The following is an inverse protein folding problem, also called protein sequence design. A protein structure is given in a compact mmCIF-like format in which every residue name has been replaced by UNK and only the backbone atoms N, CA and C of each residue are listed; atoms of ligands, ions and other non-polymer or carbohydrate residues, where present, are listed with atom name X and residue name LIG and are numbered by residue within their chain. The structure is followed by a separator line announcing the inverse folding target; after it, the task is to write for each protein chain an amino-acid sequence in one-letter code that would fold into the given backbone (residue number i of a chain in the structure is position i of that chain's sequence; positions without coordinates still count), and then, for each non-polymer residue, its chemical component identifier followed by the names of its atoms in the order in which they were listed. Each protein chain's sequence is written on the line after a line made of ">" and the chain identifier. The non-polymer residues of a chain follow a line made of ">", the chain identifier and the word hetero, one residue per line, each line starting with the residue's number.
data_IF_655179983386
#
_entry.id   IF_655179983386
#
_cell.length_a   1.000
_cell.length_b   1.000
_cell.length_c   1.000
_cell.angle_alpha   90.00
_cell.angle_beta   90.00
_cell.angle_gamma   90.00
#
_symmetry.space_group_name_H-M   'P 1'
#
loop_
_entity.id
_entity.type
_entity.pdbx_description
1 polymer ?
#
# COMPACT_ATOMS: atom_id res chain seq x y z
N UNK A 1 6.58 -32.30 -1.95
CA UNK A 1 6.85 -31.62 -2.69
C UNK A 1 7.88 -30.15 -1.96
N UNK A 2 8.88 -29.91 -2.07
CA UNK A 2 9.25 -28.33 -1.40
C UNK A 2 9.24 -27.41 -2.14
N UNK A 3 8.39 -26.36 -1.67
CA UNK A 3 8.26 -25.28 -1.59
C UNK A 3 9.27 -24.46 -1.95
N UNK A 4 10.32 -24.32 -3.12
CA UNK A 4 11.42 -23.38 -3.26
C UNK A 4 11.63 -22.10 -4.09
N UNK A 5 11.85 -21.23 -3.23
CA UNK A 5 12.05 -19.82 -4.07
C UNK A 5 13.29 -19.78 -4.61
N UNK A 6 13.48 -19.24 -5.99
CA UNK A 6 14.40 -19.13 -6.80
C UNK A 6 14.55 -17.20 -6.81
N UNK A 7 15.91 -17.04 -5.89
CA UNK A 7 16.11 -15.77 -6.04
C UNK A 7 17.59 -15.63 -7.18
N UNK A 8 17.54 -14.18 -8.11
CA UNK A 8 18.55 -14.67 -8.97
C UNK A 8 19.87 -13.45 -8.25
N UNK A 9 20.85 -13.93 -8.28
CA UNK A 9 22.17 -13.61 -7.63
C UNK A 9 22.22 -11.75 -8.00
N UNK A 10 21.84 -11.01 -6.91
CA UNK A 10 22.76 -9.69 -6.66
C UNK A 10 22.91 -9.18 -4.70
N UNK A 11 22.30 -10.05 -3.98
CA UNK A 11 22.34 -9.33 -2.69
C UNK A 11 22.80 -10.86 -1.61
N UNK A 12 24.83 -10.88 -1.28
CA UNK A 12 25.60 -11.59 -0.59
C UNK A 12 25.55 -11.44 0.50
N UNK A 13 24.78 -10.34 1.16
CA UNK A 13 25.14 -9.88 2.65
C UNK A 13 23.70 -9.73 3.59
N UNK A 14 22.34 -9.87 3.01
CA UNK A 14 21.00 -10.00 3.51
C UNK A 14 20.95 -11.31 3.56
N UNK A 15 21.34 -12.46 3.66
CA UNK A 15 20.92 -13.73 3.88
C UNK A 15 20.51 -14.45 5.12
N UNK A 16 21.27 -13.32 6.40
CA UNK A 16 21.16 -14.49 7.72
C UNK A 16 20.08 -15.19 8.22
N UNK A 17 19.12 -14.55 7.97
CA UNK A 17 17.98 -15.42 8.28
C UNK A 17 17.37 -16.19 7.72
N UNK A 18 17.66 -16.75 6.47
CA UNK A 18 16.87 -17.37 5.44
C UNK A 18 18.20 -18.87 5.74
N UNK A 19 17.62 -20.04 5.51
CA UNK A 19 18.91 -21.40 5.00
C UNK A 19 18.71 -21.43 3.16
N UNK A 20 19.63 -20.31 2.91
CA UNK A 20 19.47 -20.61 1.44
C UNK A 20 20.84 -21.09 0.89
N UNK A 21 20.86 -21.85 -0.09
CA UNK A 21 21.65 -22.80 -0.59
C UNK A 21 22.17 -22.36 -1.99
N UNK A 22 23.65 -22.31 -1.88
CA UNK A 22 24.40 -21.80 -2.92
C UNK A 22 24.46 -22.86 -4.07
N UNK A 23 23.53 -22.96 -4.64
CA UNK A 23 23.28 -23.81 -6.35
C UNK A 23 23.78 -23.53 -7.41
N UNK A 24 25.16 -22.45 -7.12
CA UNK A 24 25.11 -21.90 -8.80
C UNK A 24 24.79 -20.74 -8.80
N UNK A 25 24.16 -20.08 -10.00
CA UNK A 25 23.76 -18.70 -10.53
C UNK A 25 22.73 -17.92 -9.82
N UNK A 26 22.39 -19.23 -9.19
CA UNK A 26 20.44 -18.42 -8.08
C UNK A 26 20.99 -18.99 -7.01
N UNK A 27 20.04 -18.18 -5.66
CA UNK A 27 20.69 -18.40 -4.52
C UNK A 27 19.03 -18.51 -3.87
N UNK A 28 18.67 -20.10 -3.66
CA UNK A 28 17.07 -20.87 -3.07
C UNK A 28 17.66 -20.79 -1.65
N UNK A 29 16.36 -20.01 -0.69
CA UNK A 29 15.96 -19.69 -0.14
C UNK A 29 14.73 -20.92 0.09
N UNK A 30 15.17 -21.46 1.89
CA UNK A 30 13.78 -21.83 2.28
C UNK A 30 12.52 -21.11 2.30
N UNK A 31 11.57 -21.31 1.83
CA UNK A 31 10.30 -20.07 2.06
C UNK A 31 10.35 -20.42 3.78
N UNK A 32 10.12 -19.65 4.57
CA UNK A 32 9.35 -20.06 5.79
C UNK A 32 7.77 -20.42 5.87
N UNK A 33 7.56 -21.17 7.02
CA UNK A 33 5.84 -21.29 7.09
C UNK A 33 4.99 -20.40 7.05
N UNK A 34 3.85 -20.81 6.02
CA UNK A 34 3.46 -19.48 5.89
C UNK A 34 2.69 -19.44 7.34
N UNK A 35 2.94 -17.67 7.58
CA UNK A 35 2.10 -17.33 8.87
C UNK A 35 0.78 -17.57 9.27
N UNK A 36 0.19 -18.32 9.87
CA UNK A 36 -0.72 -18.71 10.42
C UNK A 36 -1.89 -16.92 10.56
N UNK A 37 -2.64 -16.67 9.91
CA UNK A 37 -3.64 -15.56 9.88
C UNK A 37 -4.84 -15.34 11.04
N UNK A 38 -4.88 -14.20 11.87
CA UNK A 38 -6.14 -14.22 12.87
C UNK A 38 -7.09 -13.91 12.27
N UNK A 39 -8.25 -13.68 13.08
CA UNK A 39 -9.66 -12.86 13.12
C UNK A 39 -9.98 -12.19 13.94
N UNK A 40 -10.51 -11.27 13.95
CA UNK A 40 -10.68 -10.07 15.08
C UNK A 40 -11.93 -10.35 15.03
N UNK A 41 -13.07 -10.13 15.80
CA UNK A 41 -14.51 -10.11 15.44
C UNK A 41 -14.80 -9.21 14.33
N UNK A 42 -16.47 -9.12 14.14
CA UNK A 42 -17.09 -8.01 12.58
C UNK A 42 -16.93 -6.73 13.18
N UNK A 43 -16.89 -6.12 14.29
CA UNK A 43 -16.92 -4.90 14.53
C UNK A 43 -15.09 -4.23 14.76
N UNK A 44 -14.53 -4.89 14.74
CA UNK A 44 -12.75 -4.92 14.98
C UNK A 44 -11.90 -4.75 13.44
N UNK A 45 -11.66 -3.93 13.12
CA UNK A 45 -10.74 -3.13 11.95
C UNK A 45 -9.12 -3.15 12.17
N UNK A 46 -8.33 -3.48 11.48
CA UNK A 46 -6.93 -3.34 11.60
C UNK A 46 -6.74 -3.09 10.15
N UNK A 47 -6.16 -1.91 9.84
CA UNK A 47 -5.53 -1.44 8.94
C UNK A 47 -4.06 -0.79 8.47
N UNK A 48 -3.41 -1.62 8.13
CA UNK A 48 -1.93 -1.07 7.88
C UNK A 48 -1.89 -0.51 6.78
N UNK A 49 -0.68 0.77 7.37
CA UNK A 49 -0.07 1.78 5.91
C UNK A 49 1.31 1.37 5.98
N UNK A 50 1.56 1.34 4.49
CA UNK A 50 3.21 0.92 4.26
C UNK A 50 3.68 1.26 3.01
N UNK A 51 4.61 2.53 2.94
CA UNK A 51 5.37 2.98 2.09
C UNK A 51 6.86 1.96 1.85
N UNK A 52 6.55 1.16 1.02
CA UNK A 52 7.59 0.21 0.59
C UNK A 52 8.66 0.71 -0.31
N UNK A 53 8.59 1.88 -0.95
CA UNK A 53 9.78 2.37 -1.36
C UNK A 53 10.26 1.78 -2.56
N UNK A 54 9.67 1.27 -3.40
CA UNK A 54 9.81 0.63 -4.36
C UNK A 54 10.21 1.13 -5.98
N UNK A 55 11.41 2.50 -5.52
CA UNK A 55 11.31 3.22 -6.49
C UNK A 55 11.66 2.87 -8.04
N UNK A 56 11.78 3.15 -9.04
CA UNK A 56 12.34 2.69 -10.19
C UNK A 56 14.14 2.45 -9.85
N UNK A 57 14.42 1.49 -11.06
CA UNK A 57 15.30 1.34 -10.60
C UNK A 57 16.35 2.30 -11.97
N UNK A 58 15.95 2.80 -12.60
CA UNK A 58 16.88 4.24 -12.88
C UNK A 58 17.17 5.34 -11.83
N UNK A 59 16.22 5.73 -10.75
CA UNK A 59 16.40 6.58 -9.61
C UNK A 59 17.57 5.44 -9.03
N UNK A 60 17.53 4.58 -8.57
CA UNK A 60 18.13 3.70 -7.29
C UNK A 60 18.07 2.11 -7.57
N UNK A 61 19.30 1.66 -6.93
CA UNK A 61 19.47 -0.27 -6.88
C UNK A 61 19.06 -0.39 -5.28
N UNK A 62 18.09 -0.21 -4.63
CA UNK A 62 17.89 -0.55 -3.46
C UNK A 62 18.08 -2.16 -3.01
N UNK A 63 17.59 -3.13 -3.66
CA UNK A 63 17.21 -4.35 -3.32
C UNK A 63 15.34 -4.47 -3.58
N UNK A 64 14.99 -3.50 -3.86
CA UNK A 64 13.52 -3.12 -4.41
C UNK A 64 12.91 -4.53 -4.66
N UNK A 65 13.54 -5.65 -5.36
CA UNK A 65 12.52 -7.04 -5.40
C UNK A 65 13.29 -8.08 -4.27
N UNK A 66 13.85 -7.59 -3.33
CA UNK A 66 14.01 -8.54 -2.33
C UNK A 66 13.22 -7.77 -0.69
N UNK A 67 13.05 -6.43 -1.19
CA UNK A 67 12.14 -5.95 0.30
C UNK A 67 10.56 -6.34 -0.32
N UNK A 68 9.99 -6.25 -1.59
CA UNK A 68 9.23 -6.78 -2.04
C UNK A 68 8.83 -8.09 -1.63
N UNK A 69 9.53 -9.21 -1.84
CA UNK A 69 9.55 -10.34 -1.35
C UNK A 69 9.21 -10.34 0.41
N UNK A 70 9.99 -9.56 0.48
CA UNK A 70 9.63 -10.22 2.93
C UNK A 70 9.28 -9.46 2.86
N UNK A 71 8.72 -8.22 2.44
CA UNK A 71 7.79 -7.44 3.15
C UNK A 71 6.31 -7.96 3.82
N UNK A 72 5.54 -8.78 2.81
CA UNK A 72 4.57 -9.46 3.24
C UNK A 72 4.64 -10.50 4.13
N UNK A 73 5.62 -11.60 4.36
CA UNK A 73 5.66 -12.36 5.30
C UNK A 73 6.17 -11.79 6.60
N UNK A 74 7.06 -10.42 7.11
CA UNK A 74 7.18 -9.93 7.65
C UNK A 74 5.87 -9.38 8.52
N UNK A 75 5.19 -8.76 7.73
CA UNK A 75 4.09 -7.74 8.18
C UNK A 75 2.99 -8.91 8.68
N UNK A 76 2.90 -10.14 8.35
CA UNK A 76 1.71 -11.52 8.48
C UNK A 76 2.60 -12.08 9.89
N UNK A 77 3.49 -11.93 10.41
CA UNK A 77 4.34 -12.77 11.09
C UNK A 77 4.25 -11.79 12.40
N UNK A 78 4.32 -10.34 12.21
CA UNK A 78 4.25 -9.10 12.88
C UNK A 78 3.12 -8.76 13.36
N UNK A 79 1.87 -8.67 12.50
CA UNK A 79 0.49 -8.55 12.53
C UNK A 79 -0.52 -9.65 12.26
N UNK A 80 -0.17 -10.63 12.33
CA UNK A 80 -1.41 -11.89 11.92
C UNK A 80 -2.77 -11.62 11.74
N UNK A 81 -3.27 -10.54 12.73
CA UNK A 81 -4.94 -10.29 12.79
C UNK A 81 -4.45 -9.04 11.64
N UNK A 82 -3.89 -8.25 10.60
CA UNK A 82 -4.00 -7.33 9.89
C UNK A 82 -5.56 -7.84 8.90
N UNK A 83 -6.37 -6.66 8.99
CA UNK A 83 -7.75 -6.99 7.35
C UNK A 83 -7.22 -6.51 6.44
N UNK A 84 -6.72 -5.12 6.16
CA UNK A 84 -6.26 -4.95 5.36
C UNK A 84 -4.68 -4.05 5.23
N UNK A 85 -3.81 -4.13 4.25
CA UNK A 85 -2.85 -3.33 3.74
C UNK A 85 -2.61 -2.09 3.00
N UNK A 86 -2.80 -1.30 2.90
CA UNK A 86 -2.28 -0.25 2.13
C UNK A 86 -0.96 0.10 1.82
N UNK A 87 -0.32 0.02 0.55
CA UNK A 87 1.01 0.58 0.06
C UNK A 87 1.07 1.01 -0.88
N UNK A 88 2.04 2.09 -0.54
CA UNK A 88 2.32 3.30 -1.27
C UNK A 88 4.27 2.89 -1.86
N UNK A 89 3.97 3.82 -3.19
CA UNK A 89 5.43 3.65 -3.60
C UNK A 89 5.49 2.31 -4.59
N UNK A 90 4.74 1.79 -5.03
CA UNK A 90 4.58 0.08 -5.49
C UNK A 90 4.73 0.60 -7.31
N UNK A 91 5.48 0.98 -7.62
CA UNK A 91 5.88 1.27 -9.41
C UNK A 91 6.27 0.05 -9.98
N UNK A 92 7.19 -0.64 -9.85
CA UNK A 92 7.70 -1.88 -10.14
C UNK A 92 6.73 -2.89 -9.89
N UNK A 93 6.25 -3.92 -8.95
CA UNK A 93 5.25 -4.52 -8.67
C UNK A 93 5.40 -5.72 -8.18
N UNK A 94 7.00 -5.85 -7.60
CA UNK A 94 7.13 -7.28 -7.40
C UNK A 94 7.98 -7.88 -7.24
N UNK A 95 8.57 -9.63 -6.62
CA UNK A 95 9.47 -10.25 -6.32
C UNK A 95 10.39 -10.31 -7.43
N UNK A 96 9.46 -10.57 -8.74
CA UNK A 96 10.21 -11.24 -10.34
C UNK A 96 9.89 -10.57 -10.96
N UNK A 97 11.04 -10.28 -12.31
CA UNK A 97 9.98 -9.85 -13.80
C UNK A 97 9.24 -10.56 -14.14
N UNK A 98 9.74 -11.90 -14.07
CA UNK A 98 8.50 -12.89 -14.84
C UNK A 98 7.14 -13.36 -14.58
N UNK A 99 6.96 -13.33 -12.90
CA UNK A 99 5.38 -13.54 -12.94
C UNK A 99 5.13 -13.54 -11.45
N UNK A 100 6.02 -13.21 -10.27
CA UNK A 100 5.48 -13.06 -8.98
C UNK A 100 5.18 -11.68 -8.48
N UNK A 101 3.79 -10.57 -8.88
CA UNK A 101 3.86 -9.46 -8.37
C UNK A 101 3.31 -9.79 -7.06
N UNK A 102 3.51 -8.21 -6.26
CA UNK A 102 3.48 -8.01 -4.78
C UNK A 102 1.94 -8.51 -4.42
N UNK A 103 0.95 -8.63 -5.13
CA UNK A 103 -0.33 -8.82 -5.39
C UNK A 103 -0.53 -10.38 -5.37
N UNK A 104 0.43 -11.10 -6.08
CA UNK A 104 0.34 -12.46 -6.06
C UNK A 104 0.71 -13.15 -4.57
N UNK A 105 1.49 -12.63 -4.39
CA UNK A 105 2.48 -12.85 -2.87
C UNK A 105 1.28 -13.00 -1.95
N UNK A 106 0.61 -11.06 -1.73
CA UNK A 106 -0.20 -11.26 -0.71
C UNK A 106 -1.47 -12.08 -1.24
N UNK A 107 -2.17 -12.55 -2.02
CA UNK A 107 -3.04 -13.55 -2.57
C UNK A 107 -2.31 -14.61 -2.19
N UNK A 108 -0.93 -15.14 -1.87
CA UNK A 108 -1.02 -16.42 -1.58
C UNK A 108 -0.80 -16.66 -0.18
N UNK A 109 -0.57 -15.46 0.68
CA UNK A 109 -0.77 -15.19 1.89
C UNK A 109 -2.12 -15.36 2.32
N UNK A 110 -3.35 -15.11 1.82
CA UNK A 110 -4.78 -14.90 1.96
C UNK A 110 -5.41 -13.53 1.72
N UNK A 111 -4.25 -12.77 1.14
CA UNK A 111 -5.06 -11.55 0.97
C UNK A 111 -5.48 -11.09 -0.69
N UNK A 112 -7.16 -11.93 -1.02
CA UNK A 112 -7.57 -12.50 -1.90
C UNK A 112 -8.16 -11.29 -2.67
N UNK A 113 -8.44 -10.18 -2.08
CA UNK A 113 -9.14 -8.90 -2.34
C UNK A 113 -7.67 -7.95 -2.83
N UNK A 114 -7.47 -7.56 -4.17
CA UNK A 114 -7.08 -6.08 -4.41
C UNK A 114 -7.03 -5.27 -5.24
N UNK A 115 -6.96 -4.21 -4.84
CA UNK A 115 -7.68 -2.84 -5.95
C UNK A 115 -6.75 -3.07 -7.34
N UNK A 116 -6.92 -2.31 -7.93
CA UNK A 116 -5.67 -1.64 -9.16
C UNK A 116 -5.23 -1.05 -9.10
N UNK A 117 -3.84 -0.60 -9.18
CA UNK A 117 -3.06 0.25 -8.81
C UNK A 117 -3.49 1.49 -9.25
N UNK A 118 -3.47 3.07 -8.76
CA UNK A 118 -4.00 4.38 -9.15
C UNK A 118 -3.28 4.19 -10.28
N UNK A 119 -3.80 4.02 -11.70
CA UNK A 119 -2.75 4.50 -12.50
C UNK A 119 -3.45 5.50 -13.59
N UNK A 120 -2.52 5.92 -14.40
CA UNK A 120 -2.96 6.88 -15.83
C UNK A 120 -2.56 6.27 -17.16
N UNK A 121 -3.48 6.62 -17.66
CA UNK A 121 -3.04 6.53 -19.24
C UNK A 121 -2.02 7.52 -19.67
N UNK A 122 -1.79 8.59 -19.10
CA UNK A 122 -0.93 9.80 -19.49
C UNK A 122 0.25 10.08 -18.27
N UNK A 123 0.24 9.14 -17.32
CA UNK A 123 1.57 9.45 -16.42
C UNK A 123 1.73 7.84 -15.63
N UNK A 124 2.74 8.07 -15.20
CA UNK A 124 3.74 6.65 -14.33
C UNK A 124 2.20 6.47 -13.25
N UNK A 125 2.03 5.06 -12.89
CA UNK A 125 1.42 4.78 -11.89
C UNK A 125 1.38 5.51 -10.42
N UNK A 126 0.29 5.56 -9.81
CA UNK A 126 0.70 6.74 -8.19
C UNK A 126 1.84 5.94 -7.03
N UNK A 127 1.60 4.23 -7.26
CA UNK A 127 1.95 3.32 -6.81
C UNK A 127 1.05 2.46 -5.29
N UNK A 128 -0.10 3.38 -5.24
CA UNK A 128 -1.14 3.32 -4.28
C UNK A 128 -2.05 1.73 -4.72
N UNK A 129 -1.97 1.35 -3.66
CA UNK A 129 -2.87 0.55 -3.57
C UNK A 129 -3.74 -0.37 -2.47
N UNK A 130 -4.98 -1.04 -2.22
CA UNK A 130 -5.17 -1.66 -1.10
C UNK A 130 -5.40 -3.21 -1.18
N UNK A 131 -5.01 -3.78 -0.50
CA UNK A 131 -4.94 -5.03 -0.27
C UNK A 131 -5.99 -5.48 1.19
N UNK A 132 -6.99 -6.73 1.01
CA UNK A 132 -7.38 -7.29 2.39
C UNK A 132 -8.06 -8.87 2.06
N UNK A 133 -8.14 -9.30 3.31
CA UNK A 133 -8.67 -10.47 3.57
C UNK A 133 -9.85 -10.65 3.21
N UNK A 134 -10.51 -9.67 3.24
CA UNK A 134 -12.12 -9.02 3.10
C UNK A 134 -12.48 -9.13 1.75
N UNK A 135 -13.81 -9.45 0.93
CA UNK A 135 -14.46 -8.44 -0.27
C UNK A 135 -14.54 -7.19 0.09
N UNK A 136 -13.67 -6.96 -1.48
CA UNK A 136 -13.91 -5.06 -1.57
C UNK A 136 -15.04 -5.62 -2.41
N UNK A 137 -16.31 -4.45 -1.91
CA UNK A 137 -17.56 -4.07 -2.56
C UNK A 137 -17.74 -2.91 -3.13
N UNK A 138 -17.37 -1.96 -3.33
CA UNK A 138 -16.81 -0.88 -3.92
C UNK A 138 -14.79 -0.50 -3.96
N UNK A 139 -14.91 0.30 -5.06
CA UNK A 139 -13.68 0.53 -5.02
C UNK A 139 -13.55 1.58 -6.04
N UNK A 140 -12.48 2.62 -5.58
CA UNK A 140 -13.06 3.82 -6.64
C UNK A 140 -11.29 4.62 -6.59
N UNK A 141 -10.87 5.71 -7.63
CA UNK A 141 -9.38 6.54 -6.87
C UNK A 141 -9.81 7.68 -7.53
N UNK A 142 -9.01 8.92 -7.04
CA UNK A 142 -9.14 9.97 -7.87
C UNK A 142 -7.62 10.25 -7.88
N UNK A 143 -6.70 11.09 -9.04
CA UNK A 143 -5.27 11.66 -9.28
C UNK A 143 -5.63 12.97 -8.72
N UNK A 144 -4.58 13.02 -8.24
CA UNK A 144 -4.68 14.93 -7.67
C UNK A 144 -4.45 15.72 -9.05
N UNK A 145 -4.78 16.98 -8.82
CA UNK A 145 -4.79 18.44 -9.83
C UNK A 145 -3.60 18.64 -9.32
N UNK A 146 -3.57 18.78 -7.77
CA UNK A 146 -2.25 19.67 -7.21
C UNK A 146 -1.25 19.12 -7.29
N UNK A 147 -0.41 19.44 -8.03
CA UNK A 147 1.09 19.41 -8.18
C UNK A 147 2.06 20.49 -8.52
N UNK A 148 3.06 19.95 -7.82
CA UNK A 148 4.65 21.02 -8.51
C UNK A 148 4.79 20.98 -10.12
N UNK A 149 4.28 21.92 -10.75
CA UNK A 149 4.69 21.81 -12.48
C UNK A 149 5.96 22.04 -12.19
N UNK A 150 6.56 21.51 -13.99
CA UNK A 150 7.85 21.47 -14.15
C UNK A 150 8.76 20.47 -13.38
N UNK A 151 8.55 19.66 -12.83
CA UNK A 151 9.26 18.43 -11.77
C UNK A 151 8.66 16.95 -12.48
N UNK A 152 9.40 15.89 -12.08
CA UNK A 152 8.93 14.80 -12.55
C UNK A 152 8.19 14.10 -11.86
N UNK A 153 7.76 15.20 -10.89
CA UNK A 153 6.04 15.05 -9.62
C UNK A 153 5.07 15.16 -11.01
N UNK A 154 4.85 15.85 -11.70
CA UNK A 154 4.05 15.59 -12.97
C UNK A 154 3.74 14.78 -13.73
N UNK A 155 4.46 14.02 -13.65
CA UNK A 155 4.70 12.25 -14.85
C UNK A 155 4.50 10.98 -13.48
N UNK A 156 4.15 11.94 -12.16
CA UNK A 156 3.18 10.30 -11.42
C UNK A 156 2.31 10.57 -10.88
N UNK A 157 1.32 10.01 -11.07
CA UNK A 157 -0.44 10.06 -10.64
C UNK A 157 -0.32 9.63 -9.18
N UNK A 158 0.03 10.55 -8.72
CA UNK A 158 -0.49 10.58 -7.33
C UNK A 158 -1.75 10.98 -6.89
N UNK A 159 -2.55 10.11 -6.26
CA UNK A 159 -3.95 10.14 -5.40
C UNK A 159 -4.50 9.89 -4.39
N UNK A 160 -5.33 9.45 -4.24
CA UNK A 160 -6.38 8.54 -3.42
C UNK A 160 -6.94 7.28 -4.13
N UNK A 161 -6.78 6.66 -3.04
CA UNK A 161 -7.57 5.38 -3.93
C UNK A 161 -8.47 4.81 -2.42
N UNK A 162 -9.55 4.34 -2.71
CA UNK A 162 -10.54 3.98 -1.95
C UNK A 162 -11.26 2.55 -2.17
N UNK A 163 -11.79 2.15 -0.80
CA UNK A 163 -11.84 0.67 -0.72
C UNK A 163 -12.70 0.53 0.04
N UNK A 164 -14.48 -0.20 0.01
CA UNK A 164 -15.45 -0.51 0.62
C UNK A 164 -15.18 -1.73 1.29
N UNK A 165 -14.83 -2.03 2.11
CA UNK A 165 -14.87 -3.87 2.75
C UNK A 165 -15.89 -4.18 3.62
N UNK A 166 -16.40 -5.56 3.13
CA UNK A 166 -16.93 -6.09 3.84
C UNK A 166 -16.56 -6.91 4.86
N UNK A 167 -16.81 -6.89 5.97
CA UNK A 167 -16.36 -7.68 6.81
C UNK A 167 -17.26 -8.61 7.73
N UNK A 168 -17.28 -10.36 7.37
CA UNK A 168 -18.20 -10.92 7.98
C UNK A 168 -17.05 -12.10 9.23
N UNK A 169 -18.05 -12.29 10.83
CA UNK A 169 -17.65 -12.89 11.33
C UNK A 169 -18.59 -13.50 11.86
N UNK A 170 -18.53 -15.17 12.25
CA UNK A 170 -19.50 -15.57 12.56
C UNK A 170 -21.55 -14.81 12.50
N UNK A 171 -21.17 -14.93 11.50
CA UNK A 171 -22.81 -14.60 10.76
C UNK A 171 -23.19 -12.82 11.00
N UNK A 172 -21.69 -12.00 11.95
CA UNK A 172 -22.17 -10.46 11.65
C UNK A 172 -21.25 -9.91 10.61
N UNK A 173 -21.67 -8.98 9.59
CA UNK A 173 -21.22 -8.25 8.40
C UNK A 173 -20.94 -6.98 9.23
N UNK A 174 -19.64 -6.54 9.03
CA UNK A 174 -19.92 -4.46 9.12
C UNK A 174 -18.73 -4.43 7.88
N UNK A 175 -19.37 -3.07 7.18
CA UNK A 175 -18.83 -2.21 6.53
C UNK A 175 -17.46 -1.03 6.88
N UNK A 176 -16.71 -1.18 6.07
CA UNK A 176 -15.54 -0.38 6.60
C UNK A 176 -14.87 0.41 5.41
N UNK A 177 -14.80 2.15 5.32
CA UNK A 177 -14.32 2.62 4.03
C UNK A 177 -12.94 3.10 4.54
N UNK A 178 -11.88 2.98 3.34
CA UNK A 178 -10.82 2.73 3.64
C UNK A 178 -10.11 3.52 2.61
N UNK A 179 -9.03 4.63 2.79
CA UNK A 179 -8.90 5.64 2.09
C UNK A 179 -7.20 5.89 2.31
N UNK A 180 -6.80 5.44 1.00
CA UNK A 180 -5.16 5.83 1.43
C UNK A 180 -4.85 6.43 -0.18
N UNK A 181 -3.53 7.16 0.26
CA UNK A 181 -2.85 8.16 -0.35
C UNK A 181 -1.34 8.08 -0.25
N UNK A 182 -0.46 8.92 -1.50
CA UNK A 182 0.75 9.60 -0.85
C UNK A 182 0.89 10.87 -1.69
N UNK A 183 0.93 11.63 -0.67
CA UNK A 183 1.03 13.22 -1.00
C UNK A 183 1.89 13.64 -1.31
N UNK A 184 2.36 14.66 -1.57
CA UNK A 184 3.27 15.48 -2.54
C UNK A 184 4.28 15.28 -1.23
N UNK A 185 5.70 14.93 -1.93
CA UNK A 185 6.92 14.78 -0.89
C UNK A 185 7.61 16.31 -0.88
N UNK A 186 9.04 16.17 -0.03
CA UNK A 186 9.70 17.27 -0.24
C UNK A 186 9.30 18.32 1.24
N UNK A 187 9.28 19.63 1.46
CA UNK A 187 9.18 20.40 2.57
C UNK A 187 9.18 22.01 2.26
N UNK A 188 8.45 22.28 3.12
CA UNK A 188 8.51 23.76 3.05
C UNK A 188 7.41 24.45 1.98
N UNK A 189 7.26 25.43 1.20
CA UNK A 189 6.69 25.65 -0.13
C UNK A 189 5.61 24.39 -0.50
N UNK A 190 6.05 23.74 -0.09
CA UNK A 190 5.14 22.09 -0.56
C UNK A 190 4.13 21.58 0.50
N UNK A 191 4.05 22.23 1.41
CA UNK A 191 3.48 22.28 2.07
C UNK A 191 1.52 22.54 1.50
N UNK A 192 1.71 23.98 0.89
CA UNK A 192 0.34 24.37 0.14
C UNK A 192 -0.08 23.46 -0.81
N UNK A 193 0.51 22.64 -1.78
CA UNK A 193 0.14 21.98 -2.29
C UNK A 193 -0.40 20.02 -1.60
N UNK A 194 0.55 19.83 -0.40
CA UNK A 194 -0.36 19.03 0.39
C UNK A 194 -1.68 19.07 0.54
N UNK A 195 -1.72 20.69 1.21
CA UNK A 195 -3.19 21.11 1.67
C UNK A 195 -4.35 20.98 0.80
N UNK A 196 -3.54 21.40 -0.37
CA UNK A 196 -4.62 21.16 -1.58
C UNK A 196 -4.81 20.12 -2.07
N UNK A 197 -4.05 19.10 -2.01
CA UNK A 197 -4.76 17.65 -2.08
C UNK A 197 -5.65 16.89 -1.23
N UNK A 198 -5.08 17.34 0.11
CA UNK A 198 -6.21 17.36 1.24
C UNK A 198 -7.81 17.98 0.95
N UNK A 199 -8.02 18.81 0.42
CA UNK A 199 -8.81 19.28 0.23
C UNK A 199 -9.43 18.82 -1.23
N UNK A 200 -8.57 18.14 -2.06
CA UNK A 200 -9.18 17.34 -2.95
C UNK A 200 -9.33 15.93 -2.79
N UNK A 201 -8.60 15.45 -1.96
CA UNK A 201 -9.12 14.35 -1.01
C UNK A 201 -10.88 14.04 -0.07
N UNK A 202 -11.03 15.16 0.69
CA UNK A 202 -12.22 15.60 1.50
C UNK A 202 -13.21 15.55 -0.05
N UNK A 203 -13.00 16.65 -0.80
CA UNK A 203 -14.05 16.45 -2.08
C UNK A 203 -14.14 15.40 -2.65
N UNK A 204 -13.33 14.70 -2.90
CA UNK A 204 -13.66 13.38 -3.22
C UNK A 204 -14.35 12.27 -2.70
N UNK A 205 -14.23 12.53 -0.96
CA UNK A 205 -14.66 11.96 -0.44
C UNK A 205 -16.28 11.90 -0.44
N UNK A 206 -16.51 13.05 -0.45
CA UNK A 206 -18.17 13.43 -0.60
C UNK A 206 -18.89 13.53 -1.89
N UNK A 207 -17.96 12.92 -3.15
CA UNK A 207 -18.83 12.64 -4.00
C UNK A 207 -18.92 10.79 -4.10
N UNK A 208 -18.39 10.54 -3.21
CA UNK A 208 -18.72 8.61 -2.48
C UNK A 208 -19.83 8.37 -1.99
N UNK A 209 -20.51 9.81 -1.35
CA UNK A 209 -22.08 10.04 -0.91
C UNK A 209 -22.35 8.47 0.25
N UNK A 210 -21.12 8.26 1.07
CA UNK A 210 -20.86 7.58 2.19
C UNK A 210 -22.00 7.88 2.94
N UNK A 211 -22.90 6.72 3.74
CA UNK A 211 -23.27 6.52 4.74
C UNK A 211 -22.80 7.20 5.65
N UNK A 212 -23.44 8.75 6.32
CA UNK A 212 -23.02 9.55 7.52
C UNK A 212 -22.84 8.78 8.50
N UNK A 213 -23.70 7.46 8.99
CA UNK A 213 -23.29 6.17 10.18
C UNK A 213 -22.09 5.61 10.25
N UNK A 214 -21.22 5.38 8.98
CA UNK A 214 -20.41 4.65 8.79
C UNK A 214 -18.58 5.92 8.65
N UNK A 215 -18.05 5.34 9.52
CA UNK A 215 -16.66 6.16 9.33
C UNK A 215 -15.88 5.62 7.95
N UNK A 216 -15.31 7.16 7.86
CA UNK A 216 -13.96 6.49 6.73
C UNK A 216 -12.63 7.19 7.25
N UNK A 217 -11.40 5.57 6.96
CA UNK A 217 -10.29 5.56 7.51
C UNK A 217 -9.14 6.54 6.45
N UNK A 218 -8.73 7.38 7.33
CA UNK A 218 -7.99 7.91 5.74
C UNK A 218 -6.40 7.65 6.53
N UNK A 219 -5.54 6.99 5.52
CA UNK A 219 -4.26 6.31 5.64
C UNK A 219 -3.45 6.31 5.02
N UNK A 220 -2.54 6.93 4.83
CA UNK A 220 -1.33 6.97 3.88
C UNK A 220 0.10 7.61 4.05
N UNK A 221 1.29 7.83 3.31
CA UNK A 221 2.38 8.65 3.69
C UNK A 221 1.64 9.75 3.35
N UNK A 222 1.38 11.32 4.50
CA UNK A 222 1.12 11.92 4.27
C UNK A 222 2.35 13.01 3.84
N UNK A 223 3.40 12.86 4.07
CA UNK A 223 4.56 13.39 3.98
C UNK A 223 4.71 14.86 4.49
N UNK A 224 3.65 14.96 5.60
CA UNK A 224 4.30 15.72 7.08
C UNK A 224 4.71 15.61 7.86
N UNK A 225 5.56 16.12 8.67
CA UNK A 225 5.72 15.96 10.29
C UNK A 225 5.14 16.21 11.35
N UNK A 226 4.86 15.58 12.20
CA UNK A 226 3.83 15.08 13.16
C UNK A 226 3.88 16.61 13.83
N UNK A 227 5.10 17.42 13.78
CA UNK A 227 4.77 18.33 14.82
C UNK A 227 4.45 19.64 13.87
N UNK A 228 4.13 19.57 12.74
CA UNK A 228 4.10 20.52 11.70
C UNK A 228 2.32 21.16 11.94
N UNK A 229 1.93 22.26 11.74
CA UNK A 229 0.91 22.58 11.99
C UNK A 229 0.35 22.55 10.65
N UNK A 230 0.55 22.63 9.53
CA UNK A 230 0.34 22.35 8.44
C UNK A 230 -0.59 20.42 8.29
N UNK A 231 0.20 19.73 8.91
CA UNK A 231 -0.82 18.38 9.15
C UNK A 231 -2.04 18.81 9.99
N UNK A 232 -2.32 19.27 10.58
CA UNK A 232 -3.72 19.77 11.52
C UNK A 232 -4.71 20.31 10.50
N UNK A 233 -4.36 21.14 9.99
CA UNK A 233 -4.80 22.02 8.57
C UNK A 233 -5.65 20.66 8.00
N UNK A 234 -4.73 19.51 7.00
CA UNK A 234 -5.00 19.07 6.42
C UNK A 234 -5.90 17.62 7.18
N UNK A 235 -6.17 17.01 8.19
CA UNK A 235 -6.55 16.71 9.30
C UNK A 235 -8.09 17.39 9.78
N UNK A 236 -8.17 18.59 9.45
CA UNK A 236 -9.36 19.47 9.92
C UNK A 236 -10.18 19.30 8.77
N UNK A 237 -9.68 19.58 7.37
CA UNK A 237 -10.45 19.38 6.07
C UNK A 237 -10.73 17.69 6.17
N UNK A 238 -9.97 16.74 6.31
CA UNK A 238 -11.15 15.40 6.35
C UNK A 238 -11.62 15.19 6.94
N UNK A 239 -11.65 15.58 8.34
CA UNK A 239 -12.74 15.61 9.40
C UNK A 239 -14.01 16.75 9.32
N UNK A 240 -13.93 17.19 8.38
CA UNK A 240 -14.98 18.20 7.62
C UNK A 240 -15.90 17.91 6.59
N UNK A 241 -16.13 16.41 6.28
CA UNK A 241 -17.02 16.04 5.36
C UNK A 241 -18.01 14.95 5.93
#
# INVERSE_FOLDING_TARGET
>A
MEDVLILNQHLGHLLEDFDCFNGGRAIRCVVKPKPKLSTTPANEFKFLMYNIFERFYFVSVDGQRERTCRIPSWILETIPDVDAIAFQEVFLGGCDENNLSLKKVLSYYGFKYAKSIVDSILAINGGIFITSKWPIVREESYIFKAVIFFTAEIFVAKGVSYARIEKTVNGVTMLYNLMSTHLQSGGGDDNTIREAQCQEMASFTQTLNIPANESVLYAGDLNYRLDELSLQTCVNLLNSN
#
